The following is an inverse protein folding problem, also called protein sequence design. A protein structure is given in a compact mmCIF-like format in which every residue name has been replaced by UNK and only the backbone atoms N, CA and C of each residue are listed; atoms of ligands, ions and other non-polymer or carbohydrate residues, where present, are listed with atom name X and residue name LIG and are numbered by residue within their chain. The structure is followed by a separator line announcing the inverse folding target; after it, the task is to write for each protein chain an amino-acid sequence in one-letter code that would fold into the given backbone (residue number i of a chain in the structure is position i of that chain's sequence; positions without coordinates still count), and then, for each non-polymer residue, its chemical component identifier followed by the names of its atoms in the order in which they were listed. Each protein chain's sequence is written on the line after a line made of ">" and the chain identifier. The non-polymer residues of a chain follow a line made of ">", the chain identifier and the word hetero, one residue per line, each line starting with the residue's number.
data_IF_422540305108
#
_entry.id   IF_422540305108
#
_cell.length_a   1.000
_cell.length_b   1.000
_cell.length_c   1.000
_cell.angle_alpha   90.00
_cell.angle_beta   90.00
_cell.angle_gamma   90.00
#
_symmetry.space_group_name_H-M   'P 1'
#
loop_
_entity.id
_entity.type
_entity.pdbx_description
1 polymer ?
#
# COMPACT_ATOMS: atom_id res chain seq x y z
N UNK A 1 11.88 28.15 -4.45
CA UNK A 1 11.49 27.05 -4.42
C UNK A 1 9.88 26.50 -4.30
N UNK A 2 9.64 26.06 -5.23
CA UNK A 2 8.05 25.53 -5.47
C UNK A 2 8.13 24.49 -4.52
N UNK A 3 6.96 24.64 -3.27
CA UNK A 3 6.92 23.55 -2.32
C UNK A 3 6.67 22.22 -2.64
N UNK A 4 7.44 20.84 -2.60
CA UNK A 4 7.23 19.91 -3.20
C UNK A 4 5.71 19.48 -3.11
N UNK A 5 5.21 19.46 -1.80
CA UNK A 5 4.13 18.86 -1.43
C UNK A 5 3.06 20.34 -0.83
N UNK A 6 1.75 20.31 -1.08
CA UNK A 6 1.21 21.37 -0.56
C UNK A 6 -0.63 20.87 -0.67
N UNK A 7 -1.29 21.43 0.11
CA UNK A 7 -2.92 21.37 -0.01
C UNK A 7 -3.23 22.63 -0.91
N UNK A 8 -3.94 22.20 -1.68
CA UNK A 8 -4.75 23.22 -2.89
C UNK A 8 -5.97 23.82 -2.29
N UNK A 9 -6.71 23.53 -1.41
CA UNK A 9 -8.00 24.50 -1.08
C UNK A 9 -8.30 24.40 0.18
N UNK A 10 -9.26 25.28 0.90
CA UNK A 10 -9.98 25.71 2.03
C UNK A 10 -10.25 24.38 2.63
N UNK A 11 -10.81 23.61 1.50
CA UNK A 11 -11.84 21.70 1.91
C UNK A 11 -10.34 21.12 2.56
N UNK A 12 -9.55 21.19 1.68
CA UNK A 12 -8.35 20.20 2.06
C UNK A 12 -7.86 20.43 3.61
N UNK A 13 -8.00 21.76 3.70
CA UNK A 13 -7.45 22.47 5.00
C UNK A 13 -7.89 21.91 6.23
N UNK A 14 -9.64 22.04 6.25
CA UNK A 14 -10.60 21.69 6.87
C UNK A 14 -9.80 19.99 7.61
N UNK A 15 -9.15 19.50 6.87
CA UNK A 15 -8.83 17.98 7.12
C UNK A 15 -7.68 17.67 7.70
N UNK A 16 -6.65 18.86 8.11
CA UNK A 16 -5.69 18.97 8.77
C UNK A 16 -5.91 18.21 10.29
N UNK A 17 -5.44 17.05 10.65
CA UNK A 17 -5.43 16.48 11.80
C UNK A 17 -4.55 17.14 12.84
N UNK A 18 -4.95 17.69 13.47
CA UNK A 18 -3.34 17.96 14.69
C UNK A 18 -3.28 17.16 15.37
N UNK A 19 -2.51 16.67 16.24
CA UNK A 19 -2.11 15.52 17.32
C UNK A 19 -2.92 15.73 18.05
N UNK A 20 -3.50 14.77 19.08
CA UNK A 20 -4.42 14.51 20.19
C UNK A 20 -3.79 14.66 20.95
N UNK A 21 -2.43 14.78 20.71
CA UNK A 21 -2.07 14.29 22.72
C UNK A 21 -0.06 14.98 22.21
N UNK A 22 0.60 15.91 23.03
CA UNK A 22 2.07 16.35 23.20
C UNK A 22 2.98 14.72 22.85
N UNK A 23 2.58 13.85 23.02
CA UNK A 23 3.78 12.56 22.44
C UNK A 23 3.57 12.42 21.41
N UNK A 24 3.89 13.26 20.36
CA UNK A 24 4.00 12.63 18.77
C UNK A 24 4.77 11.38 18.65
N UNK A 25 3.83 10.28 18.42
CA UNK A 25 4.94 9.35 17.64
C UNK A 25 5.52 9.41 17.17
N UNK A 26 6.97 8.64 17.17
CA UNK A 26 7.91 8.53 16.58
C UNK A 26 8.39 8.89 15.19
N UNK A 27 6.89 8.63 14.72
CA UNK A 27 7.29 7.94 13.14
C UNK A 27 6.03 7.77 11.94
N UNK A 28 5.99 8.17 10.99
CA UNK A 28 4.68 8.28 10.05
C UNK A 28 3.57 7.48 10.11
N UNK A 29 4.23 6.11 10.09
CA UNK A 29 3.44 4.77 10.18
C UNK A 29 2.69 4.68 11.77
N UNK A 30 3.30 5.00 12.95
CA UNK A 30 2.77 4.77 14.09
C UNK A 30 1.83 6.39 14.28
N UNK A 31 2.37 7.07 13.80
CA UNK A 31 1.25 8.37 13.73
C UNK A 31 0.17 7.59 13.06
N UNK A 32 0.13 7.54 11.98
CA UNK A 32 -1.51 7.11 10.97
C UNK A 32 -2.37 6.21 11.92
N UNK A 33 -1.88 4.92 12.87
CA UNK A 33 -2.43 4.56 13.81
C UNK A 33 -3.33 5.10 14.64
N UNK A 34 -2.72 6.35 15.22
CA UNK A 34 -2.36 7.02 16.55
C UNK A 34 -4.30 8.06 16.09
N UNK A 35 -3.69 8.43 15.13
CA UNK A 35 -4.66 9.87 14.03
C UNK A 35 -6.14 8.97 14.10
N UNK A 36 -6.10 7.78 12.93
CA UNK A 36 -7.07 6.96 12.28
C UNK A 36 -7.58 6.41 13.26
N UNK A 37 -7.88 6.09 14.35
CA UNK A 37 -8.94 5.21 15.67
C UNK A 37 -10.07 4.86 14.70
N UNK A 38 -11.29 5.18 13.77
CA UNK A 38 -12.15 5.07 13.70
C UNK A 38 -11.78 3.36 12.81
N UNK A 39 -12.81 2.43 14.01
CA UNK A 39 -13.28 1.16 13.19
C UNK A 39 -13.79 0.99 11.60
N UNK A 40 -14.76 1.74 10.91
CA UNK A 40 -15.30 1.87 10.40
C UNK A 40 -15.30 3.32 9.04
N UNK A 41 -15.15 3.20 8.12
CA UNK A 41 -15.68 4.37 7.51
C UNK A 41 -17.02 4.19 7.36
N UNK A 42 -17.55 5.90 7.40
CA UNK A 42 -19.03 5.97 6.74
C UNK A 42 -19.50 5.99 5.39
N UNK A 43 -18.37 6.65 4.67
CA UNK A 43 -18.54 6.83 3.24
C UNK A 43 -17.89 5.44 2.30
N UNK A 44 -18.97 5.59 1.14
CA UNK A 44 -18.07 4.26 0.25
C UNK A 44 -16.96 5.22 -0.77
N UNK A 45 -15.82 4.94 -1.26
CA UNK A 45 -14.65 5.56 -1.90
C UNK A 45 -14.08 4.57 -2.65
N UNK A 46 -13.97 5.48 -4.32
CA UNK A 46 -13.77 5.13 -5.10
C UNK A 46 -13.11 5.95 -6.41
N UNK A 47 -11.81 5.40 -7.19
CA UNK A 47 -11.95 6.64 -8.41
C UNK A 47 -12.95 7.33 -8.84
N UNK A 48 -12.71 7.97 -9.73
CA UNK A 48 -13.83 8.88 -10.56
C UNK A 48 -14.19 8.14 -11.76
N UNK A 49 -15.57 8.06 -11.78
CA UNK A 49 -16.31 7.29 -13.10
C UNK A 49 -15.99 7.89 -14.15
N UNK A 50 -15.25 9.06 -14.49
CA UNK A 50 -15.27 9.70 -15.50
C UNK A 50 -13.78 9.16 -16.40
N UNK A 51 -15.22 8.73 -18.33
CA UNK A 51 -13.86 8.42 -18.85
C UNK A 51 -12.87 8.91 -19.53
N UNK A 52 -13.11 10.39 -19.29
CA UNK A 52 -12.28 11.71 -20.32
C UNK A 52 -12.38 12.86 -19.15
N UNK A 53 -10.99 12.87 -18.25
CA UNK A 53 -10.64 13.37 -17.47
C UNK A 53 -9.37 14.60 -17.96
N UNK A 54 -10.43 15.75 -17.91
CA UNK A 54 -9.49 17.06 -18.32
C UNK A 54 -9.91 17.86 -17.05
N UNK A 55 -8.27 18.78 -16.64
CA UNK A 55 -8.53 19.26 -15.70
C UNK A 55 -9.66 20.48 -15.74
N UNK A 56 -10.13 21.08 -16.53
CA UNK A 56 -11.31 22.21 -16.63
C UNK A 56 -12.84 20.71 -16.41
N UNK A 57 -12.79 19.75 -17.06
CA UNK A 57 -14.27 19.20 -17.19
C UNK A 57 -14.34 18.89 -15.08
N UNK A 58 -13.29 18.88 -14.09
CA UNK A 58 -13.05 18.86 -13.06
C UNK A 58 -13.83 19.33 -12.47
N UNK A 59 -13.64 20.77 -12.78
CA UNK A 59 -14.47 22.04 -11.97
C UNK A 59 -15.85 22.15 -12.54
N UNK A 60 -16.54 21.62 -13.54
CA UNK A 60 -18.07 21.42 -13.93
C UNK A 60 -18.73 19.88 -13.15
N UNK A 61 -17.94 19.11 -13.14
CA UNK A 61 -18.44 17.76 -12.18
C UNK A 61 -18.14 18.06 -10.73
N UNK A 62 -17.45 19.23 -10.06
CA UNK A 62 -17.67 19.55 -8.55
C UNK A 62 -16.49 19.06 -8.39
N UNK A 63 -15.62 18.46 -8.82
CA UNK A 63 -14.09 17.73 -8.00
C UNK A 63 -13.57 19.44 -7.84
N UNK A 64 -12.72 19.13 -6.60
CA UNK A 64 -11.69 20.18 -5.66
C UNK A 64 -10.89 20.06 -5.58
N UNK A 65 -9.73 20.28 -6.21
CA UNK A 65 -8.20 20.48 -5.94
C UNK A 65 -7.98 20.28 -4.55
N UNK A 66 -7.40 19.18 -3.86
CA UNK A 66 -7.08 18.73 -2.59
C UNK A 66 -5.65 19.12 -2.41
N UNK A 67 -4.69 18.66 -3.05
CA UNK A 67 -3.14 18.25 -2.45
C UNK A 67 -2.52 18.34 -3.83
N UNK A 68 -1.35 18.21 -3.74
CA UNK A 68 -0.16 18.50 -5.00
C UNK A 68 0.89 17.29 -4.02
N UNK A 69 1.49 16.53 -5.14
CA UNK A 69 2.88 15.81 -4.89
C UNK A 69 3.88 15.44 -5.97
N UNK A 70 5.03 16.43 -6.15
CA UNK A 70 5.75 16.39 -7.28
C UNK A 70 4.55 17.35 -8.26
N UNK A 71 4.78 16.78 -9.26
CA UNK A 71 3.75 17.15 -10.48
C UNK A 71 2.34 16.38 -9.92
N UNK A 72 2.20 15.71 -9.23
CA UNK A 72 0.90 14.87 -9.72
C UNK A 72 -0.05 15.86 -8.29
N UNK A 73 -1.12 15.89 -8.90
CA UNK A 73 -2.12 16.95 -8.18
C UNK A 73 -3.47 15.57 -8.29
N UNK A 74 -4.08 16.23 -6.40
CA UNK A 74 -5.44 15.15 -6.33
C UNK A 74 -6.20 15.88 -6.34
N UNK A 75 -7.64 15.47 -6.91
CA UNK A 75 -9.06 16.41 -6.85
C UNK A 75 -9.59 15.09 -6.33
N UNK A 76 -10.70 15.87 -5.02
CA UNK A 76 -11.60 14.93 -4.55
C UNK A 76 -13.34 15.94 -4.64
N UNK A 77 -13.85 14.52 -4.84
CA UNK A 77 -15.40 15.19 -4.75
C UNK A 77 -16.26 13.71 -3.60
N UNK A 78 -17.00 14.98 -3.04
CA UNK A 78 -18.31 13.95 -2.26
C UNK A 78 -19.09 14.26 -2.44
N UNK A 79 -20.25 13.36 -2.51
CA UNK A 79 -21.51 13.58 -2.46
C UNK A 79 -21.86 12.25 -1.72
N UNK A 80 -22.92 12.46 -1.56
CA UNK A 80 -24.15 11.99 -0.10
C UNK A 80 -23.41 10.79 0.93
N UNK A 81 -23.12 9.89 0.27
CA UNK A 81 -22.63 8.60 0.57
C UNK A 81 -21.42 7.68 0.37
N UNK A 82 -20.65 8.62 -0.70
CA UNK A 82 -19.26 8.18 -1.84
C UNK A 82 -18.41 9.45 -1.85
N UNK A 83 -17.05 9.02 -1.95
CA UNK A 83 -15.85 10.37 -2.12
C UNK A 83 -14.76 9.23 -3.10
N UNK A 84 -14.51 10.47 -4.08
CA UNK A 84 -14.26 9.81 -5.18
C UNK A 84 -12.85 10.72 -5.24
N UNK A 85 -11.83 9.81 -5.90
CA UNK A 85 -10.33 10.46 -6.10
C UNK A 85 -10.21 10.39 -7.65
N UNK A 86 -9.94 11.62 -8.46
CA UNK A 86 -8.93 11.87 -9.18
C UNK A 86 -7.44 12.13 -9.44
N UNK A 87 -6.10 10.98 -9.55
CA UNK A 87 -5.18 11.76 -9.87
C UNK A 87 -4.81 12.35 -11.15
N UNK A 88 -3.64 13.29 -11.15
CA UNK A 88 -3.50 13.70 -12.53
C UNK A 88 -2.10 14.21 -12.27
N UNK A 89 -1.14 13.98 -13.40
CA UNK A 89 0.04 14.36 -13.65
C UNK A 89 -0.07 14.91 -15.17
N UNK A 90 0.78 16.06 -15.62
CA UNK A 90 1.16 16.92 -16.41
C UNK A 90 -0.47 17.42 -17.24
N UNK A 91 -1.46 17.46 -16.57
CA UNK A 91 -2.77 17.37 -17.37
C UNK A 91 -3.37 15.92 -17.90
N UNK A 92 -2.83 15.13 -17.48
CA UNK A 92 -3.47 13.65 -17.80
C UNK A 92 -4.19 13.01 -16.19
N UNK A 93 -5.04 12.27 -16.22
CA UNK A 93 -5.52 11.66 -15.24
C UNK A 93 -4.85 10.11 -15.37
N UNK A 94 -4.85 9.67 -14.35
CA UNK A 94 -4.00 8.43 -14.15
C UNK A 94 -5.13 7.41 -14.45
N UNK A 95 -5.26 6.20 -14.60
CA UNK A 95 -5.91 5.11 -14.61
C UNK A 95 -6.11 4.39 -13.22
N UNK A 96 -6.80 4.38 -12.35
CA UNK A 96 -7.47 3.62 -11.04
C UNK A 96 -8.36 3.08 -10.96
N UNK A 97 -8.08 1.78 -12.16
CA UNK A 97 -9.28 0.81 -12.58
C UNK A 97 -8.60 -0.46 -11.69
N UNK A 98 -6.78 -0.58 -11.43
CA UNK A 98 -6.89 -1.12 -10.35
C UNK A 98 -6.31 -1.12 -9.07
N UNK A 99 -6.72 -0.49 -8.67
CA UNK A 99 -7.13 0.45 -7.55
C UNK A 99 -7.95 -0.41 -6.74
N UNK A 100 -9.30 -0.95 -7.15
CA UNK A 100 -10.32 -1.56 -6.79
C UNK A 100 -11.35 -0.63 -5.82
N UNK A 101 -12.03 -0.50 -5.09
CA UNK A 101 -13.10 0.01 -4.37
C UNK A 101 -13.11 -0.11 -2.54
N UNK A 102 -13.87 0.94 -2.25
CA UNK A 102 -14.05 0.37 -0.52
C UNK A 102 -12.66 0.64 0.08
N UNK A 103 -12.54 -0.80 0.67
CA UNK A 103 -11.30 -1.00 1.73
C UNK A 103 -10.27 -1.07 0.90
N UNK A 104 -10.18 -1.71 -0.18
CA UNK A 104 -8.95 -2.28 -1.08
C UNK A 104 -8.37 -0.26 -1.73
N UNK A 105 -9.28 0.16 -2.14
CA UNK A 105 -8.75 1.41 -2.75
C UNK A 105 -8.19 2.53 -1.52
N UNK A 106 -8.89 2.38 -0.53
CA UNK A 106 -8.05 3.14 0.65
C UNK A 106 -6.90 2.35 1.40
N UNK A 107 -6.44 1.05 1.25
CA UNK A 107 -5.19 0.78 1.54
C UNK A 107 -4.14 0.80 0.32
N UNK A 108 -4.62 1.03 -1.30
CA UNK A 108 -4.02 1.59 -2.11
C UNK A 108 -3.61 2.74 -1.62
N UNK A 109 -4.69 4.13 -1.81
CA UNK A 109 -4.08 5.18 -1.54
C UNK A 109 -3.12 5.77 -0.36
N UNK A 110 -3.13 4.65 0.47
CA UNK A 110 -2.22 5.16 1.51
C UNK A 110 -0.85 4.53 1.18
N UNK A 111 -0.64 3.52 0.49
CA UNK A 111 0.51 3.07 -0.17
C UNK A 111 0.72 3.67 -1.40
N UNK A 112 0.41 3.66 -2.10
CA UNK A 112 0.68 4.98 -3.37
C UNK A 112 1.00 5.85 -3.46
N UNK A 113 0.27 7.19 -2.30
CA UNK A 113 0.85 8.31 -2.05
C UNK A 113 2.10 8.04 -0.95
N UNK A 114 2.13 7.22 -0.28
CA UNK A 114 3.58 7.11 0.38
C UNK A 114 4.61 6.63 -0.41
N UNK A 115 4.59 5.88 -2.09
CA UNK A 115 5.46 6.17 -2.71
C UNK A 115 5.89 7.12 -3.61
N UNK A 116 4.80 7.90 -3.71
CA UNK A 116 5.17 9.38 -4.26
C UNK A 116 5.59 10.49 -3.58
N UNK A 117 5.70 10.13 -2.34
CA UNK A 117 6.49 10.89 -1.32
C UNK A 117 8.20 10.34 -1.29
N UNK A 118 8.23 9.26 -0.93
CA UNK A 118 9.60 8.65 0.16
C UNK A 118 10.51 8.21 -0.82
N UNK A 119 10.43 8.29 -2.59
CA UNK A 119 11.38 7.78 -3.48
C UNK A 119 13.01 6.76 -3.19
N UNK A 120 13.49 7.61 -2.53
CA UNK A 120 15.09 7.26 -2.58
C UNK A 120 15.70 6.06 -0.98
N UNK A 121 14.84 7.02 -0.18
CA UNK A 121 15.10 7.07 1.47
C UNK A 121 14.01 6.37 2.37
N UNK A 122 12.86 6.26 1.80
CA UNK A 122 11.53 5.81 2.40
C UNK A 122 11.20 6.63 3.71
N UNK A 123 11.48 7.75 3.80
CA UNK A 123 11.08 9.21 4.72
C UNK A 123 10.08 9.82 4.16
N UNK A 124 9.52 10.40 5.55
CA UNK A 124 8.46 11.10 5.30
C UNK A 124 8.65 12.33 6.24
N UNK A 125 8.68 13.36 5.30
CA UNK A 125 8.90 15.02 6.44
C UNK A 125 7.37 15.31 7.11
N UNK A 126 7.39 16.40 7.57
CA UNK A 126 6.56 16.74 8.61
C UNK A 126 5.37 17.73 7.37
N UNK A 127 5.82 18.24 6.25
CA UNK A 127 5.02 18.73 5.40
C UNK A 127 3.96 17.26 4.20
N UNK A 128 5.32 16.24 4.11
CA UNK A 128 4.31 15.51 3.55
C UNK A 128 3.45 14.33 4.43
N UNK A 129 4.00 14.26 5.85
CA UNK A 129 2.94 14.04 6.66
C UNK A 129 1.42 14.85 7.41
N UNK A 130 1.51 15.94 6.91
CA UNK A 130 0.41 16.80 7.21
C UNK A 130 -0.24 16.38 5.87
N UNK A 131 0.10 16.95 4.75
CA UNK A 131 -0.66 16.21 3.44
C UNK A 131 -1.78 15.15 3.08
N UNK A 132 -0.67 13.93 3.67
CA UNK A 132 -0.87 12.60 3.63
C UNK A 132 -2.10 12.18 4.75
N UNK A 133 -1.82 13.05 5.86
CA UNK A 133 -2.60 12.75 7.01
C UNK A 133 -4.38 13.58 6.24
N UNK A 134 -4.02 14.67 5.46
CA UNK A 134 -5.57 15.34 5.08
C UNK A 134 -6.20 14.92 4.59
N UNK A 135 -5.54 13.89 3.12
CA UNK A 135 -6.14 12.96 2.48
C UNK A 135 -6.97 12.05 2.82
N UNK A 136 -5.70 11.14 3.97
CA UNK A 136 -6.61 10.24 4.42
C UNK A 136 -7.40 10.41 5.32
N UNK A 137 -7.32 11.91 5.90
CA UNK A 137 -8.60 11.85 7.01
C UNK A 137 -9.68 12.13 5.98
N UNK A 138 -9.69 12.85 4.43
CA UNK A 138 -10.82 13.10 3.74
C UNK A 138 -11.37 11.78 3.54
N UNK A 139 -10.18 10.70 3.91
CA UNK A 139 -10.97 8.98 2.58
C UNK A 139 -11.24 8.43 3.88
N UNK A 140 -11.38 9.29 5.42
CA UNK A 140 -11.71 8.22 6.73
C UNK A 140 -10.85 6.89 6.89
N UNK A 141 -9.63 6.37 5.83
CA UNK A 141 -8.48 5.56 6.28
C UNK A 141 -8.68 4.84 7.79
N UNK A 142 -9.03 3.27 7.85
CA UNK A 142 -9.01 2.94 9.31
C UNK A 142 -7.22 2.45 9.41
N UNK A 143 -7.54 1.89 10.88
CA UNK A 143 -6.56 1.10 11.11
C UNK A 143 -5.94 -0.11 9.88
N UNK A 144 -7.24 -0.94 10.13
CA UNK A 144 -6.96 -1.92 9.04
C UNK A 144 -6.26 -1.73 7.48
N UNK A 145 -6.85 -0.37 7.27
CA UNK A 145 -6.39 -0.43 5.78
C UNK A 145 -5.20 0.67 5.92
N UNK A 146 -4.38 0.98 7.13
CA UNK A 146 -3.35 1.24 7.49
C UNK A 146 -2.40 0.37 6.95
N UNK A 147 -2.79 -1.10 8.09
CA UNK A 147 -1.79 -2.33 8.41
C UNK A 147 -1.75 -2.55 6.92
N UNK A 148 -2.77 -3.10 6.37
CA UNK A 148 -2.96 -3.36 4.76
C UNK A 148 -2.00 -2.40 3.77
N UNK A 149 -1.93 -1.06 3.87
CA UNK A 149 -1.21 -0.43 3.17
C UNK A 149 0.05 -0.87 3.52
N UNK A 150 0.33 -0.56 4.90
CA UNK A 150 1.99 -1.53 5.36
C UNK A 150 2.50 -2.92 4.71
N UNK A 151 1.40 -3.37 4.77
CA UNK A 151 1.99 -4.79 3.89
C UNK A 151 1.92 -4.63 2.32
N UNK A 152 1.41 -4.25 1.63
CA UNK A 152 1.92 -3.81 -0.04
C UNK A 152 3.25 -3.14 0.09
N UNK A 153 3.44 -1.70 1.29
CA UNK A 153 4.49 -0.70 0.77
C UNK A 153 5.66 -1.86 1.16
N UNK A 154 5.65 -2.85 1.78
CA UNK A 154 7.03 -3.36 2.33
C UNK A 154 6.87 -4.85 0.64
N UNK A 155 6.08 -5.44 0.65
CA UNK A 155 6.13 -6.28 -0.69
C UNK A 155 6.47 -5.45 -1.72
N UNK A 156 6.14 -4.55 -1.99
CA UNK A 156 7.00 -3.91 -3.41
C UNK A 156 8.28 -3.53 -2.83
N UNK A 157 8.21 -2.73 -2.03
CA UNK A 157 10.17 -3.21 -1.91
C UNK A 157 10.53 -3.88 -1.94
N UNK A 158 10.24 -5.16 -1.08
CA UNK A 158 11.18 -6.34 -1.28
C UNK A 158 11.03 -7.12 -2.23
N UNK A 159 10.34 -6.76 -3.38
CA UNK A 159 10.12 -7.24 -4.48
C UNK A 159 10.89 -6.58 -5.59
N UNK A 160 11.25 -5.34 -5.49
CA UNK A 160 12.53 -4.59 -6.45
C UNK A 160 13.58 -4.62 -5.84
N UNK A 161 13.98 -5.06 -4.09
CA UNK A 161 15.10 -5.11 -4.15
C UNK A 161 15.69 -6.22 -4.12
N UNK A 162 14.67 -7.40 -4.83
CA UNK A 162 15.04 -9.32 -4.78
C UNK A 162 15.04 -9.48 -5.96
N UNK A 163 14.80 -8.11 -7.47
CA UNK A 163 14.46 -8.64 -8.67
C UNK A 163 15.83 -9.89 -9.18
N UNK A 164 17.00 -9.40 -8.73
CA UNK A 164 18.08 -10.66 -9.57
C UNK A 164 18.06 -12.09 -8.89
N UNK A 165 17.25 -11.95 -7.98
CA UNK A 165 16.81 -13.51 -6.74
C UNK A 165 18.47 -14.11 -5.49
N UNK A 166 19.25 -12.87 -5.96
CA UNK A 166 20.31 -12.94 -4.83
C UNK A 166 19.86 -12.30 -3.50
N UNK A 167 20.48 -12.67 -2.72
CA UNK A 167 20.82 -11.68 -1.56
C UNK A 167 22.18 -11.35 -1.28
N UNK A 168 22.20 -9.92 -1.58
CA UNK A 168 23.85 -9.66 -1.43
C UNK A 168 24.06 -8.58 -0.12
N UNK A 169 25.00 -7.99 0.62
CA UNK A 169 25.12 -7.42 1.47
C UNK A 169 24.05 -6.13 1.45
N UNK A 170 24.36 -5.63 0.11
CA UNK A 170 23.81 -4.24 -0.15
C UNK A 170 21.96 -4.32 -0.20
N UNK A 171 21.39 -5.42 -0.79
CA UNK A 171 20.13 -5.65 -0.76
C UNK A 171 20.05 -6.16 0.98
N UNK A 172 20.24 -7.10 1.30
CA UNK A 172 20.26 -6.78 3.02
C UNK A 172 20.24 -5.67 4.05
N UNK A 173 21.26 -4.27 3.67
CA UNK A 173 21.40 -3.29 4.18
C UNK A 173 20.07 -2.29 3.88
N UNK A 174 19.52 -2.69 2.31
CA UNK A 174 18.13 -2.21 1.88
C UNK A 174 16.83 -2.80 2.32
N UNK A 175 17.08 -3.70 2.79
CA UNK A 175 16.14 -4.57 3.76
C UNK A 175 15.78 -4.21 5.07
N UNK A 176 16.85 -3.96 5.88
CA UNK A 176 17.20 -3.27 7.02
C UNK A 176 16.75 -1.52 6.82
N UNK A 177 16.82 -0.96 5.75
CA UNK A 177 16.20 0.16 6.18
C UNK A 177 14.83 0.32 5.85
N UNK A 178 14.55 -0.90 4.76
CA UNK A 178 12.94 -0.95 4.54
C UNK A 178 12.45 -1.04 6.14
N UNK A 179 12.41 -1.82 6.74
CA UNK A 179 12.19 -2.33 8.36
C UNK A 179 11.95 -0.85 8.72
N UNK A 180 13.27 -0.27 8.50
CA UNK A 180 13.18 1.08 9.84
C UNK A 180 12.38 1.79 9.22
N UNK A 181 12.01 2.14 7.94
CA UNK A 181 11.25 3.06 7.45
C UNK A 181 9.81 2.80 7.72
N UNK A 182 9.32 1.73 7.72
CA UNK A 182 8.06 0.97 7.88
C UNK A 182 7.59 0.89 9.64
N UNK A 183 9.09 0.89 10.12
CA UNK A 183 8.43 1.11 11.53
C UNK A 183 8.17 -0.50 11.90
N UNK A 184 9.25 -1.98 11.20
CA UNK A 184 8.95 -2.97 11.37
C UNK A 184 9.52 -3.63 12.52
N UNK A 185 9.37 -4.58 12.93
CA UNK A 185 10.12 -5.31 14.11
C UNK A 185 10.48 -6.84 13.47
N UNK A 186 11.60 -7.12 13.68
CA UNK A 186 11.70 -8.46 13.06
C UNK A 186 10.87 -9.25 13.34
N UNK A 187 9.99 -9.57 14.32
CA UNK A 187 8.76 -10.23 14.34
C UNK A 187 7.72 -10.29 13.24
N UNK A 188 7.15 -8.72 13.08
CA UNK A 188 6.29 -7.99 11.84
C UNK A 188 6.82 -9.04 10.97
N UNK A 189 8.62 -8.79 10.46
CA UNK A 189 8.89 -9.20 9.21
C UNK A 189 8.54 -10.45 8.95
N UNK A 190 9.09 -11.79 9.97
CA UNK A 190 8.38 -13.01 9.85
C UNK A 190 7.52 -12.89 9.71
N UNK A 191 6.42 -12.69 10.29
CA UNK A 191 4.85 -12.51 10.00
C UNK A 191 4.51 -12.11 8.88
N UNK A 192 4.85 -11.31 8.37
CA UNK A 192 4.68 -10.66 7.02
C UNK A 192 5.28 -11.83 5.70
N UNK A 193 6.41 -12.21 5.94
CA UNK A 193 7.06 -13.36 5.06
C UNK A 193 6.34 -14.99 5.28
N UNK A 194 5.76 -15.03 6.27
CA UNK A 194 4.89 -16.36 6.50
C UNK A 194 3.66 -16.44 5.72
N UNK A 195 2.98 -15.19 6.01
CA UNK A 195 1.97 -14.65 5.40
C UNK A 195 2.06 -14.77 3.81
N UNK A 196 2.83 -13.73 3.36
CA UNK A 196 2.82 -14.05 1.74
C UNK A 196 3.64 -15.81 1.28
N UNK A 197 4.46 -16.28 1.88
CA UNK A 197 4.79 -17.54 1.82
C UNK A 197 2.95 -18.76 1.82
N UNK A 198 2.56 -18.50 2.60
CA UNK A 198 1.35 -19.29 2.98
C UNK A 198 0.34 -18.55 1.40
N UNK A 199 0.29 -17.68 1.10
CA UNK A 199 -0.89 -16.97 0.05
C UNK A 199 -0.01 -17.62 -1.25
N UNK A 200 1.00 -17.78 -1.62
CA UNK A 200 1.98 -18.22 -2.82
C UNK A 200 1.97 -19.54 -2.73
N UNK A 201 1.82 -20.73 -1.69
CA UNK A 201 1.18 -22.16 -1.30
C UNK A 201 -0.28 -21.77 -1.55
N UNK A 202 -1.02 -21.59 -1.82
CA UNK A 202 -2.65 -21.44 -1.63
C UNK A 202 -2.72 -21.22 -3.62
N UNK A 203 -1.95 -20.08 -4.21
CA UNK A 203 -2.19 -19.33 -5.31
C UNK A 203 -1.91 -20.85 -6.56
N UNK A 204 -0.77 -21.65 -5.76
CA UNK A 204 -0.30 -22.66 -7.03
C UNK A 204 -1.53 -23.79 -7.01
N UNK A 205 -2.66 -23.52 -6.09
CA UNK A 205 -3.84 -24.60 -6.27
C UNK A 205 -4.69 -23.68 -6.84
N UNK A 206 -5.20 -22.26 -6.89
CA UNK A 206 -6.25 -21.73 -7.15
C UNK A 206 -5.81 -21.08 -8.86
N UNK A 207 -5.60 -22.28 -9.38
CA UNK A 207 -5.76 -21.95 -11.17
C UNK A 207 -6.88 -22.01 -11.84
N UNK A 208 -7.09 -21.52 -12.87
CA UNK A 208 -7.91 -21.20 -14.07
C UNK A 208 -8.27 -22.82 -14.48
N UNK A 209 -9.87 -23.14 -14.40
CA UNK A 209 -9.93 -24.50 -14.55
C UNK A 209 -9.49 -24.56 -15.93
N UNK A 210 -9.01 -26.15 -16.17
CA UNK A 210 -7.89 -26.74 -17.22
C UNK A 210 -6.90 -26.47 -16.83
N UNK A 211 -6.09 -25.49 -16.21
CA UNK A 211 -4.82 -25.43 -15.89
C UNK A 211 -4.12 -26.78 -15.04
N UNK A 212 -3.26 -26.97 -15.60
CA UNK A 212 -2.03 -28.12 -14.89
C UNK A 212 -1.97 -27.66 -13.66
N UNK A 213 -1.88 -28.96 -13.26
CA UNK A 213 -1.84 -28.78 -11.37
C UNK A 213 -0.44 -28.57 -11.22
N UNK A 214 -0.03 -27.89 -9.96
CA UNK A 214 1.04 -27.66 -10.00
C UNK A 214 2.46 -28.92 -9.77
N UNK A 215 3.57 -28.76 -10.35
CA UNK A 215 4.72 -29.44 -9.83
C UNK A 215 5.22 -29.24 -8.85
N UNK A 216 6.09 -30.60 -8.67
CA UNK A 216 7.06 -30.57 -7.51
C UNK A 216 8.09 -28.99 -7.60
N UNK A 217 8.27 -28.64 -8.85
CA UNK A 217 9.28 -28.02 -9.03
C UNK A 217 8.77 -26.66 -8.52
N UNK A 218 7.86 -26.59 -8.66
CA UNK A 218 6.43 -25.34 -8.49
C UNK A 218 6.91 -25.00 -6.93
N UNK A 219 6.71 -26.16 -6.50
CA UNK A 219 6.28 -26.15 -4.56
C UNK A 219 7.45 -26.04 -3.74
N UNK A 220 8.97 -26.62 -4.78
CA UNK A 220 9.89 -26.54 -4.15
C UNK A 220 10.52 -25.31 -4.37
N UNK A 221 10.50 -24.43 -5.42
CA UNK A 221 10.24 -22.95 -5.56
C UNK A 221 10.05 -22.11 -4.73
N UNK A 222 8.77 -22.63 -4.38
CA UNK A 222 8.20 -21.50 -2.80
C UNK A 222 8.73 -22.16 -1.72
N UNK A 223 9.49 -23.21 -1.74
CA UNK A 223 10.17 -23.61 -0.33
C UNK A 223 11.44 -22.95 -0.58
N UNK A 224 12.00 -22.71 -1.53
CA UNK A 224 13.77 -22.00 -1.69
C UNK A 224 13.41 -20.40 -1.49
N UNK A 225 11.76 -19.69 -1.78
CA UNK A 225 11.84 -18.23 -1.34
C UNK A 225 11.19 -18.42 0.00
N UNK A 226 10.87 -19.16 0.34
CA UNK A 226 10.73 -19.10 1.96
C UNK A 226 11.81 -19.36 2.66
N UNK A 227 12.74 -20.10 2.59
CA UNK A 227 14.19 -20.39 3.21
C UNK A 227 15.20 -18.58 2.31
N UNK A 228 15.19 -17.94 1.65
CA UNK A 228 16.19 -17.01 1.80
C UNK A 228 15.08 -15.71 2.07
N UNK A 229 13.76 -16.01 2.31
CA UNK A 229 12.96 -14.78 3.40
C UNK A 229 13.08 -15.00 5.30
N UNK A 230 14.14 -16.43 5.31
CA UNK A 230 14.86 -16.58 6.33
C UNK A 230 13.62 -17.16 7.19
N UNK A 231 12.51 -17.78 6.69
CA UNK A 231 11.72 -18.46 7.31
C UNK A 231 12.10 -19.99 8.08
N UNK A 232 11.43 -20.64 9.00
CA UNK A 232 12.17 -21.53 9.71
C UNK A 232 11.92 -22.93 9.08
N UNK A 233 12.64 -23.91 9.10
CA UNK A 233 12.66 -25.26 8.36
C UNK A 233 11.14 -25.98 8.51
N UNK A 234 10.72 -25.57 10.09
CA UNK A 234 9.66 -26.79 10.24
C UNK A 234 8.34 -25.85 9.71
N UNK A 235 7.88 -24.31 9.57
CA UNK A 235 6.96 -24.31 9.05
C UNK A 235 6.95 -24.71 7.13
N UNK A 236 8.05 -24.44 6.76
CA UNK A 236 8.67 -24.82 5.25
C UNK A 236 8.41 -26.20 5.45
N UNK A 237 8.72 -27.05 5.83
CA UNK A 237 8.29 -28.34 5.54
C UNK A 237 7.12 -28.92 5.86
N UNK A 238 6.11 -28.28 6.59
CA UNK A 238 4.87 -28.53 6.94
C UNK A 238 4.15 -27.87 6.13
N UNK A 239 4.55 -27.17 5.31
CA UNK A 239 3.58 -25.97 3.79
C UNK A 239 4.16 -27.29 2.84
N UNK A 240 5.27 -27.60 2.81
CA UNK A 240 5.73 -28.47 1.18
C UNK A 240 4.89 -29.78 1.49
N UNK A 241 4.77 -30.04 2.66
CA UNK A 241 3.92 -31.93 3.05
C UNK A 241 2.94 -31.65 2.64
N UNK A 242 1.72 -30.43 3.17
CA UNK A 242 0.56 -30.48 2.91
C UNK A 242 0.39 -30.02 1.61
N UNK A 243 1.45 -29.00 0.68
CA UNK A 243 1.26 -29.10 -1.09
C UNK A 243 1.22 -30.28 -1.46
N UNK A 244 2.30 -30.64 -1.31
CA UNK A 244 2.61 -32.32 -2.20
C UNK A 244 1.47 -32.94 -1.51
N UNK A 245 1.03 -33.45 -0.63
CA UNK A 245 -0.11 -34.07 -0.37
C UNK A 245 -1.59 -33.69 -1.19
N UNK A 246 -1.34 -32.75 -1.90
CA UNK A 246 -2.49 -32.13 -2.80
C UNK A 246 -2.41 -32.64 -4.15
N UNK A 247 -1.36 -33.01 -4.43
CA UNK A 247 -0.71 -33.35 -5.89
C UNK A 247 -1.30 -34.90 -5.90
N UNK A 248 -2.24 -35.42 -6.39
CA UNK A 248 -2.72 -36.48 -7.11
C UNK A 248 -1.30 -37.45 -7.58
N UNK A 249 -1.58 -38.77 -6.96
CA UNK A 249 -0.26 -39.37 -7.41
C UNK A 249 -1.14 -40.28 -8.52
N UNK A 250 -0.39 -39.89 -9.91
CA UNK A 250 -0.53 -40.01 -11.21
C UNK A 250 -0.94 -42.08 -10.97
#
# INVERSE_FOLDING_TARGET
>A
MEQRVCLLSDRAREFVVAPKTESEPKGFWSGLTSFFGKEKATFDVRPSPLESIFEKVLGDEQYVPFCKIGDVKMHVKEEENSRYLVVMENGQAWDLSEWGEGSEFRARLVAETYFMVTKDDFRIDDDESTVLRAIFAFFEITPKEIANAKEYVYWSLVESTMEDGIITDEEQETMSRIMAALELTEGDRLELHRKAVDVRFSELFERPEGASQPTSDEIDAVAQMARRLGLDEEFIRVRVEDAKSRIPIP
#
